data_IF_100647038497
#
_entry.id   IF_100647038497
#
_cell.length_a   1.000
_cell.length_b   1.000
_cell.length_c   1.000
_cell.angle_alpha   90.00
_cell.angle_beta   90.00
_cell.angle_gamma   90.00
#
_symmetry.space_group_name_H-M   'P 1'
#
loop_
_entity.id
_entity.type
_entity.pdbx_description
1 polymer ?
#
# COMPACT_ATOMS: atom_id res chain seq x y z
N UNK A 1 14.91 1.18 -3.21
CA UNK A 1 13.73 1.49 -3.15
C UNK A 1 13.02 0.27 -3.25
N UNK A 2 12.97 -1.13 -3.54
CA UNK A 2 12.42 -2.08 -3.70
C UNK A 2 11.60 -2.76 -2.94
N UNK A 3 11.83 -3.01 -2.01
CA UNK A 3 11.75 -3.89 -0.18
C UNK A 3 9.82 -3.58 -0.35
N UNK A 4 9.74 -2.56 -0.39
CA UNK A 4 8.53 -1.75 0.26
C UNK A 4 7.47 -1.93 -0.66
N UNK A 5 7.97 -2.06 -2.08
CA UNK A 5 7.08 -1.95 -3.45
C UNK A 5 6.77 -3.73 -3.73
N UNK A 6 7.73 -3.92 -3.53
CA UNK A 6 7.89 -6.19 -3.61
C UNK A 6 6.58 -6.49 -3.00
N UNK A 7 6.76 -5.90 -1.48
CA UNK A 7 5.57 -6.12 -0.07
C UNK A 7 4.12 -5.65 -0.96
N UNK A 8 4.23 -4.70 -1.40
CA UNK A 8 3.10 -3.91 -1.83
C UNK A 8 2.54 -4.87 -2.93
N UNK A 9 2.74 -5.06 -3.71
CA UNK A 9 2.70 -5.83 -4.98
C UNK A 9 2.36 -7.21 -4.64
N UNK A 10 2.85 -8.21 -3.86
CA UNK A 10 2.43 -9.37 -3.07
C UNK A 10 1.31 -9.12 -2.38
N UNK A 11 0.96 -8.19 -1.62
CA UNK A 11 -0.33 -8.44 -1.04
C UNK A 11 -1.32 -7.85 -1.85
N UNK A 12 -1.19 -7.10 -3.39
CA UNK A 12 -2.08 -7.11 -4.17
C UNK A 12 -2.30 -8.36 -4.84
N UNK A 13 -1.52 -8.73 -4.82
CA UNK A 13 -1.86 -10.54 -5.32
C UNK A 13 -2.73 -11.55 -4.35
N UNK A 14 -2.53 -11.26 -3.55
CA UNK A 14 -2.78 -12.12 -2.42
C UNK A 14 -4.78 -11.70 -2.53
N UNK A 15 -4.71 -10.33 -2.28
CA UNK A 15 -6.37 -9.82 -2.50
C UNK A 15 -7.10 -9.95 -3.65
N UNK A 16 -6.49 -9.94 -4.97
CA UNK A 16 -7.18 -10.38 -5.73
C UNK A 16 -7.54 -12.01 -5.77
N UNK A 17 -6.39 -12.84 -5.50
CA UNK A 17 -6.43 -14.26 -5.76
C UNK A 17 -8.08 -14.56 -4.56
N UNK A 18 -7.99 -14.11 -3.33
CA UNK A 18 -8.54 -13.88 -2.18
C UNK A 18 -10.11 -14.10 -2.46
N UNK A 19 -10.37 -12.76 -3.52
CA UNK A 19 -11.72 -11.91 -3.93
C UNK A 19 -11.97 -12.90 -4.89
N UNK A 20 -11.39 -13.64 -5.76
CA UNK A 20 -11.55 -14.52 -7.15
C UNK A 20 -12.01 -15.75 -6.26
N UNK A 21 -11.67 -16.58 -5.29
CA UNK A 21 -12.04 -17.69 -4.60
C UNK A 21 -12.99 -17.28 -4.03
N UNK A 22 -13.30 -16.36 -3.23
CA UNK A 22 -14.40 -15.46 -2.67
C UNK A 22 -16.15 -15.68 -3.49
N UNK A 23 -15.73 -14.80 -4.90
CA UNK A 23 -16.63 -14.53 -5.90
C UNK A 23 -17.27 -13.24 -5.25
N UNK A 24 -17.01 -12.60 -3.98
CA UNK A 24 -17.22 -11.58 -3.26
C UNK A 24 -15.98 -10.53 -2.86
N UNK A 25 -16.12 -9.36 -3.25
CA UNK A 25 -14.98 -8.06 -2.68
C UNK A 25 -15.28 -7.47 -1.09
N UNK A 26 -16.99 -8.22 -0.48
CA UNK A 26 -17.36 -8.02 0.72
C UNK A 26 -16.44 -8.82 1.82
N UNK A 27 -16.15 -10.00 1.25
CA UNK A 27 -15.77 -11.29 2.09
C UNK A 27 -14.76 -10.23 3.24
N UNK A 28 -14.74 -10.77 4.62
CA UNK A 28 -14.00 -9.87 5.73
C UNK A 28 -12.65 -9.82 5.56
N UNK A 29 -11.80 -11.02 4.83
CA UNK A 29 -10.05 -11.30 4.70
C UNK A 29 -9.90 -10.00 3.67
N UNK A 30 -10.75 -10.20 2.20
CA UNK A 30 -10.45 -8.90 1.36
C UNK A 30 -10.88 -7.55 2.07
N UNK A 31 -11.86 -7.39 2.79
CA UNK A 31 -11.89 -6.25 3.18
C UNK A 31 -10.47 -5.20 4.26
N UNK A 32 -10.10 -6.66 5.13
CA UNK A 32 -8.95 -6.55 5.87
C UNK A 32 -7.76 -6.12 5.15
N UNK A 33 -7.27 -6.99 4.37
CA UNK A 33 -6.44 -6.74 3.30
C UNK A 33 -6.52 -5.76 2.55
N UNK A 34 -7.60 -5.21 1.98
CA UNK A 34 -7.67 -3.84 0.80
C UNK A 34 -7.56 -2.82 2.56
N UNK A 35 -7.89 -2.88 3.13
CA UNK A 35 -7.42 -1.33 4.59
C UNK A 35 -6.20 -1.62 4.86
N UNK A 36 -5.60 -2.74 4.81
CA UNK A 36 -3.63 -3.32 5.33
C UNK A 36 -2.97 -1.61 4.21
N UNK A 37 -3.84 -2.57 2.69
CA UNK A 37 -3.10 -1.53 1.39
C UNK A 37 -2.85 -0.11 1.48
N UNK A 38 -4.41 0.29 1.95
CA UNK A 38 -4.58 1.79 2.07
C UNK A 38 -3.54 2.35 3.25
N UNK A 39 -3.26 1.85 4.39
CA UNK A 39 -2.49 2.50 5.01
C UNK A 39 -0.84 2.18 4.77
N UNK A 40 -0.77 1.55 3.91
CA UNK A 40 0.54 1.21 4.04
C UNK A 40 0.85 2.26 2.32
N UNK A 41 -0.13 2.61 1.67
CA UNK A 41 0.11 3.62 0.45
C UNK A 41 -0.09 4.76 1.46
N UNK A 42 -1.12 5.24 2.22
CA UNK A 42 -1.06 6.72 3.28
C UNK A 42 0.59 6.79 3.70
N UNK A 43 0.81 5.73 4.32
CA UNK A 43 2.46 5.78 4.86
C UNK A 43 3.82 6.12 3.89
N UNK A 44 3.22 5.38 2.46
CA UNK A 44 4.59 5.50 1.86
C UNK A 44 4.22 6.96 0.95
N UNK A 45 3.14 7.36 0.48
CA UNK A 45 3.29 8.75 0.52
C UNK A 45 3.53 10.23 1.48
N UNK A 46 3.52 9.55 2.40
CA UNK A 46 3.90 10.43 3.92
C UNK A 46 5.39 10.68 4.18
N UNK A 47 5.55 9.67 3.63
CA UNK A 47 7.01 9.08 3.76
C UNK A 47 7.90 10.45 2.51
N UNK A 48 7.59 9.69 1.45
CA UNK A 48 7.76 10.72 0.07
C UNK A 48 7.49 11.99 0.48
N UNK A 49 6.31 12.43 0.66
CA UNK A 49 6.52 14.22 1.43
C UNK A 49 7.22 14.39 1.64
N UNK A 50 7.97 13.55 2.90
CA UNK A 50 8.71 14.28 4.43
C UNK A 50 10.07 14.63 3.33
N UNK A 51 10.35 13.13 2.43
CA UNK A 51 11.84 13.26 2.20
C UNK A 51 11.79 14.39 0.42
N UNK A 52 10.68 14.74 0.20
CA UNK A 52 10.69 15.91 -0.98
C UNK A 52 10.66 17.24 0.30
N UNK A 53 10.50 17.17 1.00
CA UNK A 53 10.09 18.74 2.09
C UNK A 53 12.04 18.85 2.75
N UNK A 54 12.42 17.51 2.91
CA UNK A 54 13.90 18.01 3.42
C UNK A 54 14.79 18.07 2.52
N UNK A 55 14.41 17.85 1.28
CA UNK A 55 15.08 18.02 -0.17
C UNK A 55 15.10 19.77 -0.45
N UNK A 56 14.00 20.18 -0.28
CA UNK A 56 13.87 21.47 -1.00
C UNK A 56 13.65 22.34 -0.19
N UNK A 57 13.58 22.09 1.54
CA UNK A 57 14.10 23.00 2.67
C UNK A 57 15.08 23.34 2.95
N UNK A 58 16.42 22.79 2.50
CA UNK A 58 18.01 22.77 1.98
C UNK A 58 18.70 23.69 1.17
N UNK A 59 17.40 24.18 0.14
CA UNK A 59 17.90 24.66 -1.18
C UNK A 59 17.58 26.35 -1.25
N UNK A 60 17.15 27.12 0.07
CA UNK A 60 17.08 28.42 -0.39
C UNK A 60 17.86 29.38 0.43
#
# INVERSE_FOLDING_TARGET
MDKEYGRLERMRGELIEAAARKKTFLHHDVLLLSQSLDLLIVKAQAEKLRRWKSTNATGG
#
